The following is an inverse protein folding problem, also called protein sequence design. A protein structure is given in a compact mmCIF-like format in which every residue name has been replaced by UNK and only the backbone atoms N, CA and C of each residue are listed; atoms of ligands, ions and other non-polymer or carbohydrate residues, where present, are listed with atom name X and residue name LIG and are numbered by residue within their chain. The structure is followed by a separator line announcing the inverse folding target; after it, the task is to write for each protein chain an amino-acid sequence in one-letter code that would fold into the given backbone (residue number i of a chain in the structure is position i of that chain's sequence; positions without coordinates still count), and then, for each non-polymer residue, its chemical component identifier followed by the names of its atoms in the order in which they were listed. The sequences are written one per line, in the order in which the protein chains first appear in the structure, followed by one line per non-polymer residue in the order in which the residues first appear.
data_IF_951701352731
#
_entry.id   IF_951701352731
#
_cell.length_a   1.000
_cell.length_b   1.000
_cell.length_c   1.000
_cell.angle_alpha   90.00
_cell.angle_beta   90.00
_cell.angle_gamma   90.00
#
_symmetry.space_group_name_H-M   'P 1'
#
loop_
_entity.id
_entity.type
_entity.pdbx_description
1 polymer ?
#
# COMPACT_ATOMS: atom_id res chain seq x y z
N UNK A 1 -15.76 9.12 -13.32
CA UNK A 1 -16.72 8.25 -13.91
C UNK A 1 -16.49 6.40 -13.50
N UNK A 2 -17.82 6.22 -12.56
CA UNK A 2 -17.80 5.41 -11.70
C UNK A 2 -18.57 4.09 -12.75
N UNK A 3 -18.32 3.64 -13.48
CA UNK A 3 -18.72 2.19 -14.42
C UNK A 3 -19.33 1.59 -13.36
N UNK A 4 -20.78 1.14 -14.33
CA UNK A 4 -21.56 0.06 -13.35
C UNK A 4 -21.31 -1.45 -13.20
N UNK A 5 -19.74 -1.41 -13.47
CA UNK A 5 -19.14 -2.86 -13.29
C UNK A 5 -18.12 -3.06 -12.35
N UNK A 6 -17.67 -1.95 -11.76
CA UNK A 6 -16.59 -1.79 -10.78
C UNK A 6 -17.75 -1.44 -9.23
N UNK A 7 -18.99 -0.50 -9.52
CA UNK A 7 -20.02 -0.98 -8.66
C UNK A 7 -19.79 -2.74 -8.18
N UNK A 8 -20.50 -3.39 -9.12
CA UNK A 8 -21.08 -4.92 -8.76
C UNK A 8 -19.56 -5.44 -8.23
N UNK A 9 -18.26 -4.99 -9.09
CA UNK A 9 -17.11 -5.89 -8.42
C UNK A 9 -17.05 -5.75 -7.09
N UNK A 10 -17.07 -4.60 -6.03
CA UNK A 10 -17.12 -4.11 -5.38
C UNK A 10 -18.18 -4.52 -4.18
N UNK A 11 -19.24 -4.60 -4.86
CA UNK A 11 -20.53 -5.38 -4.15
C UNK A 11 -20.30 -7.00 -4.20
N UNK A 12 -19.82 -7.78 -4.85
CA UNK A 12 -19.51 -8.94 -4.86
C UNK A 12 -18.06 -8.82 -4.15
N UNK A 13 -17.22 -8.22 -4.30
CA UNK A 13 -16.27 -8.20 -2.73
C UNK A 13 -16.51 -8.17 -1.06
N UNK A 14 -17.59 -7.61 -1.07
CA UNK A 14 -18.36 -7.27 0.45
C UNK A 14 -18.52 -8.67 0.81
N UNK A 15 -20.17 -9.00 0.32
CA UNK A 15 -20.58 -10.25 0.01
C UNK A 15 -19.26 -12.02 0.01
N UNK A 16 -18.27 -11.46 -0.24
CA UNK A 16 -17.39 -12.54 -0.27
C UNK A 16 -16.66 -12.87 1.02
N UNK A 17 -16.32 -10.98 1.53
CA UNK A 17 -15.81 -10.63 3.12
C UNK A 17 -16.96 -10.78 4.03
N UNK A 18 -17.52 -11.01 4.26
CA UNK A 18 -18.94 -10.86 4.99
C UNK A 18 -18.67 -12.23 5.73
N UNK A 19 -18.88 -11.92 7.22
CA UNK A 19 -18.23 -12.91 8.17
C UNK A 19 -17.12 -12.80 8.95
N UNK A 20 -15.98 -12.30 7.54
CA UNK A 20 -14.52 -12.33 8.10
C UNK A 20 -13.66 -11.51 9.17
N UNK A 21 -15.13 -10.60 9.40
CA UNK A 21 -14.94 -9.97 10.76
C UNK A 21 -15.15 -10.61 12.17
N UNK A 22 -15.45 -11.86 12.24
CA UNK A 22 -16.00 -13.10 13.21
C UNK A 22 -14.74 -13.57 13.29
N UNK A 23 -14.17 -13.34 12.51
CA UNK A 23 -12.37 -14.27 12.77
C UNK A 23 -11.50 -13.37 13.67
N UNK A 24 -11.46 -12.17 12.72
CA UNK A 24 -11.04 -10.97 12.93
C UNK A 24 -10.92 -10.23 14.16
N UNK A 25 -12.42 -9.69 14.82
CA UNK A 25 -12.58 -9.24 15.75
C UNK A 25 -12.82 -7.92 15.44
N UNK A 26 -13.12 -7.68 14.04
CA UNK A 26 -12.58 -6.15 13.15
C UNK A 26 -14.21 -5.49 12.83
N UNK A 27 -14.65 -4.77 12.50
CA UNK A 27 -15.62 -4.15 11.77
C UNK A 27 -15.88 -5.03 10.19
N UNK A 28 -17.19 -4.56 9.99
CA UNK A 28 -17.65 -5.59 8.99
C UNK A 28 -17.15 -4.90 7.47
N UNK A 29 -16.59 -5.17 6.46
CA UNK A 29 -15.87 -5.11 5.53
C UNK A 29 -16.55 -3.90 4.44
N UNK A 30 -17.37 -3.27 4.62
CA UNK A 30 -17.85 -2.73 3.79
C UNK A 30 -17.42 -2.15 2.57
N UNK A 31 -18.38 -1.80 1.32
CA UNK A 31 -18.11 -1.60 -0.09
C UNK A 31 -16.97 -0.16 0.02
N UNK A 32 -17.60 0.72 0.67
CA UNK A 32 -16.91 1.96 1.59
C UNK A 32 -15.26 1.78 2.12
N UNK A 33 -15.51 0.72 2.78
CA UNK A 33 -13.95 0.44 3.52
C UNK A 33 -13.29 0.23 2.62
N UNK A 34 -13.57 -0.76 1.97
CA UNK A 34 -13.05 -2.01 1.15
C UNK A 34 -12.37 -0.93 -0.34
N UNK A 35 -13.13 0.52 -0.79
CA UNK A 35 -12.57 1.31 -1.65
C UNK A 35 -11.59 2.47 -1.01
N UNK A 36 -11.71 2.61 0.33
CA UNK A 36 -10.78 3.61 1.13
C UNK A 36 -9.74 2.78 1.52
N UNK A 37 -9.72 1.70 1.66
CA UNK A 37 -8.32 0.74 1.89
C UNK A 37 -7.11 0.72 0.17
N UNK A 38 -8.34 -0.07 -0.55
CA UNK A 38 -7.81 -0.34 -2.20
C UNK A 38 -7.05 1.38 -2.70
N UNK A 39 -7.60 3.06 -2.06
CA UNK A 39 -6.95 3.68 -2.47
C UNK A 39 -5.93 4.19 -1.20
N UNK A 40 -5.79 4.15 -0.22
CA UNK A 40 -4.83 4.23 0.73
C UNK A 40 -3.73 3.26 0.32
N UNK A 41 -4.01 1.83 -0.42
CA UNK A 41 -3.14 0.79 -1.14
C UNK A 41 -2.20 1.38 -2.02
N UNK A 42 -3.19 2.02 -2.52
CA UNK A 42 -2.59 2.67 -4.21
C UNK A 42 -1.51 3.72 -3.83
N UNK A 43 -1.69 4.28 -2.85
CA UNK A 43 -0.87 5.65 -2.38
C UNK A 43 0.16 4.99 -1.65
N UNK A 44 0.33 4.27 -0.95
CA UNK A 44 1.26 3.44 -0.23
C UNK A 44 2.37 3.20 -1.71
N UNK A 45 2.10 2.62 -2.36
CA UNK A 45 2.39 1.80 -3.85
C UNK A 45 3.15 2.86 -4.17
N UNK A 46 2.86 3.59 -4.41
CA UNK A 46 3.24 5.27 -5.39
C UNK A 46 4.29 5.44 -4.60
N UNK A 47 3.89 5.81 -3.41
CA UNK A 47 5.08 6.61 -2.43
C UNK A 47 6.51 5.37 -2.49
N UNK A 48 6.13 4.31 -2.36
CA UNK A 48 7.21 3.28 -2.15
C UNK A 48 7.80 3.00 -3.68
N UNK A 49 7.00 2.99 -4.48
CA UNK A 49 7.94 2.93 -5.98
C UNK A 49 8.68 4.64 -6.16
N UNK A 50 8.13 6.13 -6.10
CA UNK A 50 9.39 6.85 -5.76
C UNK A 50 10.22 6.44 -4.76
N UNK A 51 10.52 5.72 -3.69
CA UNK A 51 11.41 5.84 -3.27
C UNK A 51 13.06 4.65 -3.69
N UNK A 52 12.15 3.45 -4.40
CA UNK A 52 12.86 2.38 -4.72
C UNK A 52 13.54 3.33 -6.36
N UNK A 53 12.72 4.31 -7.16
CA UNK A 53 13.36 4.75 -8.40
C UNK A 53 14.03 5.80 -8.33
N UNK A 54 14.42 6.20 -6.80
CA UNK A 54 16.04 6.76 -6.60
C UNK A 54 17.19 6.20 -6.97
N UNK A 55 18.23 6.68 -7.03
CA UNK A 55 19.38 5.97 -7.05
C UNK A 55 19.96 5.69 -5.46
N UNK A 56 20.20 4.18 -5.58
CA UNK A 56 21.30 3.96 -3.81
C UNK A 56 20.25 3.73 -3.13
N UNK A 57 18.95 3.67 -3.73
CA UNK A 57 18.28 2.58 -2.87
C UNK A 57 17.35 1.02 -3.61
N UNK A 58 17.65 0.31 -2.72
CA UNK A 58 16.86 -1.32 -2.73
C UNK A 58 15.99 -1.84 -2.22
N UNK A 59 15.56 -2.58 -2.31
CA UNK A 59 14.53 -3.25 -1.44
C UNK A 59 14.89 -4.84 -1.04
N UNK A 60 14.92 -4.63 0.37
CA UNK A 60 14.68 -6.17 1.05
C UNK A 60 13.66 -7.21 1.34
N UNK A 61 13.34 -7.83 0.43
CA UNK A 61 12.41 -8.50 0.41
C UNK A 61 12.05 -9.53 1.42
N UNK A 62 13.02 -10.09 2.58
CA UNK A 62 12.80 -10.53 3.77
C UNK A 62 11.79 -9.96 5.14
N UNK A 63 12.36 -8.55 4.38
CA UNK A 63 11.73 -7.41 6.20
C UNK A 63 10.57 -6.69 5.12
N UNK A 64 10.55 -6.64 3.94
CA UNK A 64 9.38 -6.13 2.93
C UNK A 64 9.61 -4.52 2.83
N UNK A 65 11.07 -3.63 2.96
CA UNK A 65 11.25 -2.17 3.44
C UNK A 65 12.25 -2.03 2.12
N UNK A 66 12.34 -0.81 1.79
CA UNK A 66 13.60 -0.32 1.41
C UNK A 66 14.50 0.12 2.17
N UNK A 67 15.74 -0.34 1.74
CA UNK A 67 17.26 0.01 2.28
C UNK A 67 17.92 0.92 0.87
N UNK A 68 18.55 1.80 2.19
CA UNK A 68 19.48 2.91 1.20
C UNK A 68 20.78 3.00 2.55
N UNK A 69 21.56 3.61 1.88
CA UNK A 69 22.59 4.33 3.19
C UNK A 69 22.19 5.74 3.95
N UNK A 70 22.23 5.67 4.85
CA UNK A 70 21.46 6.80 5.75
C UNK A 70 21.48 8.58 5.26
N UNK A 71 23.19 8.79 4.79
CA UNK A 71 22.97 9.82 3.72
C UNK A 71 22.00 9.91 2.42
N UNK A 72 21.69 8.66 1.49
CA UNK A 72 20.81 8.87 0.68
C UNK A 72 19.95 8.80 0.85
N UNK A 73 18.97 8.47 2.80
CA UNK A 73 17.73 8.75 2.70
C UNK A 73 17.63 10.26 3.35
N UNK A 74 18.95 11.01 3.93
CA UNK A 74 18.76 12.04 4.13
C UNK A 74 18.60 13.18 3.02
N UNK A 75 18.97 12.95 1.81
CA UNK A 75 18.96 13.84 0.94
C UNK A 75 17.63 13.66 0.26
N UNK A 76 17.10 12.44 0.41
CA UNK A 76 15.53 12.10 -0.09
C UNK A 76 14.41 12.78 0.78
N UNK A 77 14.71 12.82 2.14
CA UNK A 77 13.85 13.36 2.99
C UNK A 77 13.62 14.91 3.30
N UNK A 78 15.00 15.45 2.70
CA UNK A 78 15.11 16.92 2.80
C UNK A 78 14.22 17.41 1.67
N UNK A 79 14.32 16.50 0.28
CA UNK A 79 12.65 17.34 -0.46
C UNK A 79 11.88 16.61 -0.39
N UNK A 80 11.58 15.37 0.37
CA UNK A 80 10.22 15.01 0.46
C UNK A 80 9.89 14.26 1.98
N UNK A 81 9.86 15.48 3.10
CA UNK A 81 9.32 14.84 4.28
C UNK A 81 9.04 13.48 4.80
N UNK A 82 7.64 13.53 4.09
CA UNK A 82 6.70 12.41 3.97
C UNK A 82 6.56 11.26 3.73
N UNK A 83 8.06 10.80 2.93
CA UNK A 83 8.70 9.88 2.67
C UNK A 83 9.81 8.89 4.04
N UNK A 84 9.91 9.87 4.94
CA UNK A 84 10.45 9.00 6.00
C UNK A 84 9.95 8.13 6.79
N UNK A 85 8.79 8.20 6.35
CA UNK A 85 7.91 6.56 7.14
C UNK A 85 8.40 5.69 6.33
N UNK A 86 8.81 5.31 5.08
CA UNK A 86 9.09 4.28 4.51
C UNK A 86 10.59 3.92 5.28
N UNK A 87 11.20 4.26 5.55
CA UNK A 87 12.75 3.74 6.13
C UNK A 87 12.14 2.61 7.55
N UNK A 88 11.57 2.99 7.94
CA UNK A 88 10.85 1.75 9.11
C UNK A 88 9.30 1.14 8.94
N UNK A 89 8.88 1.39 7.41
CA UNK A 89 7.62 0.31 7.51
C UNK A 89 7.77 -0.45 6.41
N UNK A 90 7.14 -1.43 6.82
CA UNK A 90 7.26 -2.79 5.50
C UNK A 90 5.92 -2.28 5.28
N UNK A 91 6.32 -2.55 3.29
CA UNK A 91 5.35 -3.06 2.63
C UNK A 91 5.13 -4.26 2.11
N UNK A 92 4.67 -5.15 2.51
CA UNK A 92 4.58 -6.59 1.85
C UNK A 92 3.97 -6.96 0.72
N UNK A 93 3.12 -5.61 0.17
CA UNK A 93 2.21 -5.82 -1.10
C UNK A 93 2.62 -5.33 -1.99
N UNK A 94 3.94 -4.33 -1.95
CA UNK A 94 4.61 -4.20 -2.95
C UNK A 94 4.82 -4.91 -4.08
N UNK A 95 5.63 -5.95 -4.56
CA UNK A 95 5.50 -7.06 -5.43
C UNK A 95 3.82 -7.39 -6.18
N UNK A 96 3.18 -7.90 -4.92
CA UNK A 96 1.56 -8.14 -5.46
C UNK A 96 1.02 -6.50 -6.14
N UNK A 97 1.03 -6.05 -5.88
CA UNK A 97 0.69 -4.08 -6.53
C UNK A 97 1.34 -3.82 -7.36
N UNK A 98 2.63 -4.45 -7.63
CA UNK A 98 3.06 -4.50 -9.28
C UNK A 98 2.74 -5.54 -10.55
N UNK A 99 2.28 -6.25 -9.73
CA UNK A 99 1.49 -7.56 -11.08
C UNK A 99 -0.06 -6.96 -11.26
N UNK A 100 -1.05 -6.10 -10.56
CA UNK A 100 -1.85 -5.66 -10.65
C UNK A 100 -2.36 -4.89 -11.74
#
# INVERSE_FOLDING_TARGET
SNSNWHKLAWTATEARLAGSEEHSGGSPKTVSRCMNRWGALKKDYREVKIVLGKSGFGWDAQNNIATAKDSVWEDLIKKHPTLSRWRKTPFPYFHKMADL
#
